data_IF_418900825917
#
_entry.id   IF_418900825917
#
_cell.length_a   1.000
_cell.length_b   1.000
_cell.length_c   1.000
_cell.angle_alpha   90.00
_cell.angle_beta   90.00
_cell.angle_gamma   90.00
#
_symmetry.space_group_name_H-M   'P 1'
#
loop_
_entity.id
_entity.type
_entity.pdbx_description
1 polymer ?
#
# COMPACT_ATOMS: atom_id res chain seq x y z
N UNK A 1 20.18 36.33 6.89
CA UNK A 1 18.48 36.08 7.25
C UNK A 1 17.77 35.43 5.24
N UNK A 2 17.98 36.22 4.51
CA UNK A 2 17.71 35.81 3.27
C UNK A 2 18.34 34.40 2.55
N UNK A 3 19.85 34.30 3.01
CA UNK A 3 20.56 33.09 3.18
C UNK A 3 19.44 31.39 2.86
N UNK A 4 18.51 31.46 4.24
CA UNK A 4 17.76 30.50 4.99
C UNK A 4 16.45 30.48 3.93
N UNK A 5 15.88 31.35 3.62
CA UNK A 5 14.86 31.06 2.47
C UNK A 5 15.09 30.35 1.35
N UNK A 6 16.61 30.61 0.44
CA UNK A 6 17.02 29.76 -0.66
C UNK A 6 17.28 28.24 0.25
N UNK A 7 17.17 28.53 1.17
CA UNK A 7 17.73 26.94 1.43
C UNK A 7 16.03 25.84 2.11
N UNK A 8 15.29 26.64 2.48
CA UNK A 8 14.14 26.40 2.74
C UNK A 8 13.35 25.93 1.50
N UNK A 9 13.52 26.18 0.39
CA UNK A 9 12.84 26.32 -0.64
C UNK A 9 13.39 24.95 -1.09
N UNK A 10 14.52 24.75 -1.04
CA UNK A 10 15.66 23.85 -1.75
C UNK A 10 15.25 22.30 -1.09
N UNK A 11 15.17 22.26 0.59
CA UNK A 11 14.36 21.08 0.86
C UNK A 11 13.12 21.04 0.84
N UNK A 12 12.29 21.82 0.84
CA UNK A 12 10.65 21.88 0.38
C UNK A 12 11.06 20.91 -1.16
N UNK A 13 11.33 21.48 -2.02
CA UNK A 13 11.67 21.02 -3.74
C UNK A 13 12.68 19.07 -3.53
N UNK A 14 13.36 19.09 -2.68
CA UNK A 14 13.74 18.19 -2.01
C UNK A 14 12.63 17.18 -1.69
N UNK A 15 12.27 17.48 -0.64
CA UNK A 15 10.98 16.77 -0.20
C UNK A 15 9.81 16.29 -0.89
N UNK A 16 9.70 16.76 -1.53
CA UNK A 16 8.56 17.02 -2.83
C UNK A 16 8.92 16.05 -3.68
N UNK A 17 10.27 16.48 -4.06
CA UNK A 17 11.30 14.89 -4.94
C UNK A 17 11.24 13.70 -4.95
N UNK A 18 11.19 12.99 -3.47
CA UNK A 18 11.58 12.38 -2.82
C UNK A 18 9.92 11.70 -2.18
N UNK A 19 9.20 12.40 -1.83
CA UNK A 19 8.24 12.53 -2.01
C UNK A 19 7.31 11.27 -3.49
N UNK A 20 7.27 11.97 -4.64
CA UNK A 20 7.01 11.72 -5.73
C UNK A 20 7.84 10.62 -5.98
N UNK A 21 9.33 10.07 -5.83
CA UNK A 21 10.24 9.18 -6.09
C UNK A 21 9.63 7.92 -5.17
N UNK A 22 9.05 8.21 -4.00
CA UNK A 22 8.21 7.36 -2.78
C UNK A 22 7.08 6.94 -3.61
N UNK A 23 6.39 7.43 -3.73
CA UNK A 23 4.96 7.18 -5.12
C UNK A 23 5.18 6.70 -5.71
N UNK A 24 6.08 6.30 -6.28
CA UNK A 24 6.26 5.68 -7.85
C UNK A 24 6.96 4.49 -7.37
N UNK A 25 7.74 4.39 -6.12
CA UNK A 25 8.29 2.97 -5.76
C UNK A 25 6.77 1.90 -5.09
N UNK A 26 5.89 2.85 -4.47
CA UNK A 26 4.86 1.91 -3.96
C UNK A 26 3.87 1.89 -4.80
N UNK A 27 3.47 2.08 -5.88
CA UNK A 27 2.86 1.70 -6.91
C UNK A 27 3.89 0.32 -7.43
N UNK A 28 4.77 0.04 -7.24
CA UNK A 28 5.61 -1.28 -8.44
C UNK A 28 5.87 -2.13 -6.89
N UNK A 29 5.39 -1.71 -5.23
CA UNK A 29 5.64 -2.88 -4.59
C UNK A 29 4.38 -3.85 -4.70
N UNK A 30 4.14 -5.03 -4.79
CA UNK A 30 2.70 -5.78 -4.37
C UNK A 30 2.98 -6.28 -2.92
N UNK A 31 1.72 -6.21 -2.33
CA UNK A 31 1.18 -6.69 -1.42
C UNK A 31 0.40 -7.61 -1.14
N UNK A 32 -0.21 -8.41 -0.82
CA UNK A 32 -1.12 -9.50 -0.50
C UNK A 32 -2.37 -9.87 0.99
N UNK A 33 -3.49 -9.75 0.52
CA UNK A 33 -4.60 -9.97 1.87
C UNK A 33 -4.90 -11.75 1.47
N UNK A 34 -5.04 -12.02 2.48
CA UNK A 34 -5.40 -13.71 2.52
C UNK A 34 -6.69 -13.94 3.43
N UNK A 35 -7.44 -14.29 2.99
CA UNK A 35 -9.01 -14.72 3.95
C UNK A 35 -9.08 -15.92 3.60
N UNK A 36 -10.39 -16.90 4.31
CA UNK A 36 -10.65 -18.29 4.10
C UNK A 36 -9.87 -19.52 3.96
N UNK A 37 -8.89 -19.12 5.12
CA UNK A 37 -7.23 -20.10 4.92
C UNK A 37 -6.65 -20.67 3.58
N UNK A 38 -6.69 -19.32 2.95
CA UNK A 38 -6.25 -19.49 1.66
C UNK A 38 -7.03 -19.38 0.34
N UNK A 39 -8.06 -19.73 0.56
CA UNK A 39 -9.20 -19.75 -0.76
C UNK A 39 -9.72 -18.64 -1.13
N UNK A 40 -9.07 -17.28 -0.58
CA UNK A 40 -9.34 -15.80 -1.53
C UNK A 40 -7.97 -15.06 -0.72
N UNK A 41 -7.79 -14.88 -2.59
CA UNK A 41 -5.78 -13.72 -2.13
C UNK A 41 -6.60 -13.03 -2.91
N UNK A 42 -6.34 -11.66 -2.45
CA UNK A 42 -6.23 -10.11 -3.44
C UNK A 42 -4.87 -9.45 -3.15
N UNK A 43 -4.15 -9.15 -4.40
CA UNK A 43 -2.76 -9.13 -4.67
C UNK A 43 -3.47 -7.34 -4.94
N UNK A 44 -2.15 -6.49 -4.25
CA UNK A 44 -2.74 -4.97 -4.27
C UNK A 44 -1.60 -4.32 -4.45
N UNK A 45 -1.02 -3.16 -4.91
CA UNK A 45 0.00 -2.29 -4.76
C UNK A 45 -0.10 -1.49 -3.38
N UNK A 46 1.16 -1.22 -3.10
CA UNK A 46 1.45 -0.52 -1.48
C UNK A 46 0.85 0.89 -1.68
N UNK A 47 0.52 1.35 -3.38
CA UNK A 47 -0.39 2.77 -3.14
C UNK A 47 -1.82 2.57 -3.55
N UNK A 48 -2.38 1.19 -2.92
CA UNK A 48 -3.29 0.63 -2.71
C UNK A 48 -4.64 0.41 -4.05
N UNK A 49 -4.11 0.10 -4.91
CA UNK A 49 -4.21 -0.81 -6.13
C UNK A 49 -4.81 -1.82 -6.21
N UNK A 50 -5.60 -2.19 -6.50
CA UNK A 50 -6.09 -3.76 -6.51
C UNK A 50 -5.75 -3.94 -7.73
N UNK A 51 -4.91 -5.30 -7.79
CA UNK A 51 -4.26 -5.72 -8.51
C UNK A 51 -5.27 -6.82 -9.71
N UNK A 52 -5.18 -7.64 -8.44
CA UNK A 52 -5.79 -9.15 -9.17
C UNK A 52 -6.36 -9.60 -7.47
N UNK A 53 -7.65 -10.48 -7.76
CA UNK A 53 -8.24 -11.19 -7.40
C UNK A 53 -8.73 -12.64 -7.38
N UNK A 54 -8.20 -13.33 -6.45
CA UNK A 54 -8.14 -14.82 -6.75
C UNK A 54 -8.85 -15.72 -5.45
N UNK A 55 -9.89 -16.65 -6.13
CA UNK A 55 -11.04 -17.01 -5.56
C UNK A 55 -10.44 -18.84 -5.80
N UNK A 56 -10.59 -19.50 -5.15
CA UNK A 56 -10.34 -20.95 -5.33
C UNK A 56 -12.11 -21.67 -5.75
N UNK A 57 -11.84 -22.50 -5.97
CA UNK A 57 -13.02 -24.05 -6.80
C UNK A 57 -13.75 -23.90 -5.19
N UNK A 58 -13.24 -24.10 -4.48
CA UNK A 58 -13.79 -24.71 -3.15
C UNK A 58 -15.04 -23.36 -2.70
N UNK A 59 -14.19 -22.24 -2.36
CA UNK A 59 -15.16 -21.13 -1.70
C UNK A 59 -15.69 -20.78 -3.02
N UNK A 60 -15.90 -20.73 -4.31
CA UNK A 60 -16.43 -20.61 -5.54
C UNK A 60 -18.19 -21.46 -5.26
N UNK A 61 -18.18 -22.37 -4.52
CA UNK A 61 -19.07 -23.68 -3.91
C UNK A 61 -19.68 -23.09 -3.43
N UNK A 62 -19.28 -22.16 -2.30
CA UNK A 62 -19.95 -21.69 -0.93
C UNK A 62 -21.61 -20.53 -1.79
N UNK A 63 -22.00 -20.22 -0.51
CA UNK A 63 -22.90 -19.26 -0.69
C UNK A 63 -22.59 -17.88 -0.97
N UNK A 64 -22.67 -17.05 -1.81
CA UNK A 64 -22.93 -15.33 -2.23
C UNK A 64 -22.52 -14.69 -0.83
N UNK A 65 -23.01 -14.84 0.52
CA UNK A 65 -22.54 -14.08 1.33
C UNK A 65 -21.22 -14.54 2.15
N UNK A 66 -20.93 -16.14 1.71
CA UNK A 66 -19.40 -16.40 2.29
C UNK A 66 -18.72 -15.81 1.33
N UNK A 67 -18.63 -15.98 0.04
CA UNK A 67 -17.61 -15.49 -0.97
C UNK A 67 -17.58 -14.00 -0.45
N UNK A 68 -18.58 -13.23 -0.62
CA UNK A 68 -18.76 -11.66 -0.54
C UNK A 68 -17.62 -11.12 0.57
N UNK A 69 -17.93 -11.99 2.13
CA UNK A 69 -17.18 -11.95 3.31
C UNK A 69 -15.86 -11.86 3.18
N UNK A 70 -15.74 -13.07 2.35
CA UNK A 70 -14.22 -13.86 2.38
C UNK A 70 -13.32 -12.51 1.19
N UNK A 71 -14.21 -11.95 0.64
CA UNK A 71 -13.61 -10.60 -0.26
C UNK A 71 -13.10 -9.44 0.48
N UNK A 72 -14.45 -9.08 0.90
CA UNK A 72 -14.13 -8.34 2.01
C UNK A 72 -12.86 -8.10 2.89
N UNK A 73 -12.34 -9.31 4.03
CA UNK A 73 -10.96 -9.81 4.31
C UNK A 73 -9.70 -9.22 3.79
N UNK A 74 -10.04 -10.43 2.77
CA UNK A 74 -8.79 -10.37 2.01
C UNK A 74 -8.21 -8.41 1.52
N UNK A 75 -9.27 -7.96 1.12
CA UNK A 75 -8.59 -6.55 1.26
C UNK A 75 -8.66 -5.85 2.55
N UNK A 76 -9.32 -6.09 3.16
CA UNK A 76 -9.17 -5.55 4.53
C UNK A 76 -7.53 -5.64 4.55
N UNK A 77 -7.30 -6.83 4.55
CA UNK A 77 -5.77 -7.33 5.29
C UNK A 77 -4.65 -7.01 4.09
N UNK A 78 -4.94 -6.93 2.53
CA UNK A 78 -4.22 -5.89 1.66
C UNK A 78 -4.05 -4.67 2.13
N UNK A 79 -5.25 -3.73 2.09
CA UNK A 79 -5.08 -2.49 2.71
C UNK A 79 -4.16 -2.36 3.99
N UNK A 80 -4.28 -2.77 4.80
CA UNK A 80 -3.57 -2.85 6.28
C UNK A 80 -2.38 -3.04 5.66
N UNK A 81 -1.40 -3.91 4.63
CA UNK A 81 -0.28 -4.61 5.12
C UNK A 81 0.29 -3.44 3.23
N UNK A 82 -1.06 -2.69 2.59
CA UNK A 82 -0.27 -1.65 1.70
C UNK A 82 0.37 -0.31 3.05
N UNK A 83 -0.80 -0.19 3.58
CA UNK A 83 -0.48 0.96 4.72
C UNK A 83 0.35 0.70 5.54
N UNK A 84 1.05 -0.40 5.89
CA UNK A 84 2.34 -0.42 6.52
C UNK A 84 3.46 -0.06 5.73
N UNK A 85 3.45 -0.81 4.57
CA UNK A 85 4.44 -0.88 4.11
C UNK A 85 4.43 0.53 3.43
N UNK A 86 3.33 1.55 3.05
CA UNK A 86 3.59 2.95 2.63
C UNK A 86 4.24 3.43 4.20
N UNK A 87 3.69 3.55 5.06
CA UNK A 87 4.39 4.23 6.62
C UNK A 87 5.55 3.93 7.01
N UNK A 88 5.91 2.70 6.60
CA UNK A 88 8.02 2.09 6.60
C UNK A 88 8.82 3.14 5.59
N UNK A 89 8.02 3.38 3.94
CA UNK A 89 8.55 4.13 2.84
C UNK A 89 8.87 5.78 3.43
N UNK A 90 7.58 6.26 4.21
CA UNK A 90 7.71 7.54 4.26
C UNK A 90 8.75 7.64 5.50
N UNK A 91 8.08 6.89 6.68
CA UNK A 91 9.47 7.27 8.05
C UNK A 91 10.74 7.00 7.14
N UNK A 92 11.19 6.08 6.61
CA UNK A 92 12.85 5.99 6.37
C UNK A 92 12.90 7.41 5.64
N UNK A 93 11.73 8.49 4.84
CA UNK A 93 12.47 9.30 4.40
C UNK A 93 12.32 10.59 5.43
N UNK A 94 11.34 10.69 6.33
CA UNK A 94 11.37 11.48 7.56
C UNK A 94 12.05 10.78 8.18
N UNK A 95 12.05 9.84 9.01
CA UNK A 95 13.31 9.56 9.59
C UNK A 95 14.55 10.54 9.37
N UNK A 96 15.23 10.69 8.48
CA UNK A 96 16.63 11.57 8.01
C UNK A 96 16.84 13.12 8.28
N UNK A 97 15.28 13.37 8.54
CA UNK A 97 14.56 14.84 9.24
C UNK A 97 14.95 15.45 10.44
N UNK A 98 15.57 13.98 11.26
CA UNK A 98 15.30 14.07 12.80
C UNK A 98 16.67 13.76 12.91
#
# INVERSE_FOLDING_TARGET
MFGNMKEMLKQAQNMKSQMKKIKKELESIEVEGISANGACKVTMTADMKTQNVEINETLLSSEAYVIENAIKVAVNNALEDAKDTSAKKLKAVTGGLT
#
